data_IF_521753996172
#
_entry.id   IF_521753996172
#
_cell.length_a   1.000
_cell.length_b   1.000
_cell.length_c   1.000
_cell.angle_alpha   90.00
_cell.angle_beta   90.00
_cell.angle_gamma   90.00
#
_symmetry.space_group_name_H-M   'P 1'
#
loop_
_entity.id
_entity.type
_entity.pdbx_description
1 polymer ?
#
# COMPACT_ATOMS: atom_id res chain seq x y z
N UNK A 1 11.38 -28.67 -12.77
CA UNK A 1 12.54 -28.35 -14.11
C UNK A 1 12.41 -28.62 -15.21
N UNK A 2 12.45 -29.73 -15.81
CA UNK A 2 12.17 -31.05 -16.71
C UNK A 2 10.52 -31.52 -16.84
N UNK A 3 10.12 -31.37 -15.81
CA UNK A 3 8.38 -31.65 -15.82
C UNK A 3 7.58 -30.18 -16.18
N UNK A 4 8.30 -29.38 -15.86
CA UNK A 4 7.70 -28.08 -16.06
C UNK A 4 7.84 -27.22 -17.16
N UNK A 5 8.87 -27.60 -17.79
CA UNK A 5 9.60 -26.77 -18.87
C UNK A 5 10.10 -27.56 -20.12
N UNK A 6 10.18 -28.76 -20.07
CA UNK A 6 10.54 -30.01 -21.03
C UNK A 6 11.57 -30.11 -21.58
N UNK A 7 12.54 -29.53 -20.80
CA UNK A 7 14.06 -29.23 -20.78
C UNK A 7 15.27 -30.12 -19.96
N UNK A 8 16.22 -30.64 -19.80
CA UNK A 8 16.81 -31.18 -18.78
C UNK A 8 17.92 -29.81 -18.49
N UNK A 9 18.56 -28.93 -19.22
CA UNK A 9 19.25 -27.80 -18.39
C UNK A 9 18.53 -26.94 -17.96
N UNK A 10 18.77 -26.52 -16.89
CA UNK A 10 18.48 -24.96 -16.31
C UNK A 10 18.74 -23.76 -16.49
N UNK A 11 18.31 -22.73 -16.66
CA UNK A 11 18.64 -21.92 -17.30
C UNK A 11 17.58 -20.67 -15.93
N UNK A 12 18.72 -19.21 -16.28
CA UNK A 12 18.06 -18.18 -15.41
C UNK A 12 16.40 -17.65 -15.90
N UNK A 13 16.15 -17.57 -17.14
CA UNK A 13 15.11 -17.55 -17.86
C UNK A 13 14.02 -18.77 -17.52
N UNK A 14 13.91 -19.88 -17.13
CA UNK A 14 13.04 -20.08 -16.17
C UNK A 14 13.20 -20.24 -15.07
N UNK A 15 14.27 -20.20 -14.62
CA UNK A 15 13.60 -19.32 -12.73
C UNK A 15 13.03 -18.12 -12.74
N UNK A 16 13.34 -17.49 -13.32
CA UNK A 16 12.14 -16.39 -13.27
C UNK A 16 10.55 -16.57 -13.56
N UNK A 17 10.64 -17.45 -14.52
CA UNK A 17 9.64 -17.78 -15.19
C UNK A 17 9.17 -18.35 -14.11
N UNK A 18 9.66 -19.63 -12.99
CA UNK A 18 8.90 -19.99 -11.87
C UNK A 18 8.49 -19.34 -11.20
N UNK A 19 9.62 -18.37 -10.88
CA UNK A 19 8.95 -17.31 -9.93
C UNK A 19 7.98 -16.11 -10.11
N UNK A 20 7.90 -15.60 -11.48
CA UNK A 20 6.87 -14.84 -11.58
C UNK A 20 5.43 -16.45 -11.93
N UNK A 21 5.07 -16.77 -12.00
CA UNK A 21 4.35 -17.88 -11.88
C UNK A 21 3.75 -18.52 -10.74
N UNK A 22 4.61 -18.19 -9.74
CA UNK A 22 4.13 -18.43 -7.91
C UNK A 22 3.71 -16.98 -8.08
N UNK A 23 4.26 -15.86 -8.11
CA UNK A 23 3.88 -14.73 -7.29
C UNK A 23 2.67 -14.44 -8.21
N UNK A 24 2.08 -15.34 -8.74
CA UNK A 24 0.80 -14.68 -8.99
C UNK A 24 -0.22 -15.44 -8.95
N UNK A 25 0.35 -16.18 -8.25
CA UNK A 25 -0.88 -17.52 -7.38
C UNK A 25 -0.99 -17.29 -6.17
N UNK A 26 -0.28 -15.86 -5.89
CA UNK A 26 -0.13 -15.45 -4.01
C UNK A 26 -1.93 -14.40 -4.02
N UNK A 27 -2.96 -14.95 -4.77
CA UNK A 27 -3.95 -13.62 -4.66
C UNK A 27 -4.97 -13.78 -3.34
N UNK A 28 -4.68 -12.37 -3.05
CA UNK A 28 -5.37 -12.46 -1.20
C UNK A 28 -6.58 -11.51 -1.65
N UNK A 29 -7.77 -12.57 -1.29
CA UNK A 29 -8.93 -11.78 -1.77
C UNK A 29 -10.11 -11.66 -0.88
N UNK A 30 -9.53 -12.90 0.39
CA UNK A 30 -10.60 -13.49 0.96
C UNK A 30 -10.75 -12.87 2.50
N UNK A 31 -10.50 -11.14 2.51
CA UNK A 31 -10.57 -10.47 4.00
C UNK A 31 -11.56 -10.17 3.83
N UNK A 32 -12.06 -9.58 5.20
CA UNK A 32 -13.44 -9.61 5.93
C UNK A 32 -13.82 -8.77 5.01
N UNK A 33 -13.59 -7.44 4.85
CA UNK A 33 -13.83 -6.69 3.25
C UNK A 33 -14.20 -7.04 2.49
N UNK A 34 -13.35 -8.27 1.87
CA UNK A 34 -14.00 -9.07 0.85
C UNK A 34 -15.03 -9.50 0.69
N UNK A 35 -15.03 -10.07 1.59
CA UNK A 35 -16.76 -11.22 1.86
C UNK A 35 -17.66 -10.23 2.55
N UNK A 36 -17.66 -9.25 2.31
CA UNK A 36 -18.14 -8.03 3.13
C UNK A 36 -18.80 -7.56 1.73
N UNK A 37 -18.20 -7.39 0.37
CA UNK A 37 -18.09 -6.55 -0.91
C UNK A 37 -19.44 -7.86 -1.42
N UNK A 38 -18.91 -8.89 -1.04
CA UNK A 38 -19.43 -10.13 -1.96
C UNK A 38 -20.64 -10.68 -1.17
N UNK A 39 -21.23 -9.80 -0.22
CA UNK A 39 -22.32 -10.66 0.75
C UNK A 39 -21.99 -12.01 1.16
N UNK A 40 -20.98 -12.50 1.39
CA UNK A 40 -20.38 -13.82 2.08
C UNK A 40 -20.44 -14.05 3.47
N UNK A 41 -20.65 -15.13 4.09
CA UNK A 41 -20.30 -15.18 5.40
C UNK A 41 -19.40 -14.89 5.64
N UNK A 42 -18.99 -14.23 7.17
CA UNK A 42 -18.20 -13.83 7.99
C UNK A 42 -17.29 -13.06 6.63
N UNK A 43 -18.16 -11.85 6.42
CA UNK A 43 -18.06 -10.52 5.93
C UNK A 43 -19.04 -9.37 6.70
N UNK A 44 -19.01 -9.87 7.86
CA UNK A 44 -19.90 -8.51 8.67
C UNK A 44 -18.91 -7.41 9.27
N UNK A 45 -19.09 -6.45 8.96
CA UNK A 45 -18.28 -5.24 9.32
C UNK A 45 -19.15 -4.75 10.41
N UNK A 46 -18.39 -4.69 11.46
CA UNK A 46 -18.65 -3.82 12.34
C UNK A 46 -19.68 -1.65 12.04
N UNK A 47 -20.03 -1.29 12.83
CA UNK A 47 -20.47 0.07 12.33
C UNK A 47 -18.85 1.05 12.69
N UNK A 48 -17.88 0.85 13.46
CA UNK A 48 -17.06 1.64 13.19
C UNK A 48 -15.82 0.98 12.24
N UNK A 49 -16.02 0.00 11.56
CA UNK A 49 -15.31 -0.18 10.10
C UNK A 49 -15.99 0.28 9.34
N UNK A 50 -17.44 0.21 9.48
CA UNK A 50 -17.86 1.13 8.06
C UNK A 50 -17.99 2.16 7.74
N UNK A 51 -17.80 2.97 9.22
CA UNK A 51 -17.13 4.40 9.34
C UNK A 51 -15.78 4.63 8.59
N UNK A 52 -14.90 3.49 8.99
CA UNK A 52 -13.64 3.44 8.95
C UNK A 52 -13.72 3.46 6.96
N UNK A 53 -14.54 2.79 6.71
CA UNK A 53 -14.76 2.68 5.15
C UNK A 53 -15.15 3.52 4.11
N UNK A 54 -15.88 4.38 4.93
CA UNK A 54 -16.92 5.48 4.26
C UNK A 54 -15.67 6.63 4.19
N UNK A 55 -14.58 6.76 5.78
CA UNK A 55 -14.05 8.08 5.76
C UNK A 55 -13.10 7.37 4.52
N UNK A 56 -12.10 6.31 4.32
CA UNK A 56 -11.39 5.91 3.24
C UNK A 56 -11.73 6.40 1.80
N UNK A 57 -13.17 6.04 1.78
CA UNK A 57 -13.65 6.16 0.70
C UNK A 57 -13.33 8.00 0.23
N UNK A 58 -14.05 8.79 1.28
CA UNK A 58 -13.62 10.06 1.21
C UNK A 58 -12.66 11.07 0.95
N UNK A 59 -11.49 10.13 1.83
CA UNK A 59 -10.30 10.73 1.79
C UNK A 59 -9.07 10.46 1.41
N UNK A 60 -9.20 9.02 1.43
CA UNK A 60 -7.84 8.62 1.00
C UNK A 60 -8.08 7.38 -0.66
N UNK A 61 -9.53 7.70 -1.07
CA UNK A 61 -9.84 7.10 -1.98
C UNK A 61 -9.21 7.62 -3.74
N UNK A 62 -9.08 8.91 -3.75
CA UNK A 62 -8.21 10.15 -4.65
C UNK A 62 -6.60 8.90 -4.51
N UNK A 63 -5.89 8.43 -4.14
CA UNK A 63 -4.95 7.41 -4.23
C UNK A 63 -5.22 6.27 -4.13
N UNK A 64 -6.26 5.83 -3.56
CA UNK A 64 -5.97 4.03 -2.68
C UNK A 64 -7.26 3.86 -3.18
N UNK A 65 -7.35 3.79 -4.63
CA UNK A 65 -8.53 3.20 -5.26
C UNK A 65 -8.85 2.08 -5.54
N UNK A 66 -10.27 1.76 -5.99
CA UNK A 66 -10.59 0.57 -6.85
C UNK A 66 -10.30 -1.11 -5.30
N UNK A 67 -10.74 -2.05 -6.28
CA UNK A 67 -10.47 -3.12 -4.98
C UNK A 67 -9.22 -3.57 -4.80
N UNK A 68 -8.05 -3.06 -4.87
CA UNK A 68 -6.89 -3.73 -4.45
C UNK A 68 -6.39 -1.96 -3.68
N UNK A 69 -7.22 -0.72 -3.56
CA UNK A 69 -6.67 0.31 -2.68
C UNK A 69 -5.64 0.72 -3.60
N UNK A 70 -5.09 1.19 -4.59
CA UNK A 70 -4.05 1.77 -5.27
C UNK A 70 -4.99 2.38 -6.64
N UNK A 71 -4.41 3.36 -6.71
CA UNK A 71 -4.63 3.34 -8.73
C UNK A 71 -3.39 3.27 -9.41
N UNK A 72 -1.99 2.72 -8.63
CA UNK A 72 -0.84 2.11 -9.37
C UNK A 72 -0.29 3.58 -9.99
N UNK A 73 -0.49 4.68 -9.61
CA UNK A 73 0.63 5.45 -10.21
C UNK A 73 1.43 5.88 -8.43
N UNK A 74 1.75 7.49 -8.89
CA UNK A 74 3.18 7.74 -8.26
C UNK A 74 2.60 8.95 -7.79
N UNK A 75 2.73 9.11 -6.74
CA UNK A 75 2.58 10.50 -5.47
C UNK A 75 3.53 10.52 -4.81
N UNK A 76 3.58 12.01 -4.31
CA UNK A 76 4.43 12.67 -3.46
C UNK A 76 3.63 12.95 -2.18
N UNK A 77 3.55 12.16 -1.45
CA UNK A 77 2.71 12.36 0.23
C UNK A 77 3.28 13.63 1.41
N UNK A 78 4.25 14.00 0.94
CA UNK A 78 4.99 14.96 1.62
C UNK A 78 5.78 14.67 2.86
N UNK A 79 6.52 13.18 3.13
CA UNK A 79 7.50 12.79 3.83
C UNK A 79 8.32 13.75 3.95
N UNK A 80 9.12 14.36 2.91
CA UNK A 80 9.89 15.61 2.94
C UNK A 80 9.51 16.63 1.98
N UNK A 81 10.26 17.77 2.61
CA UNK A 81 10.12 19.14 1.49
C UNK A 81 11.55 19.25 0.51
N UNK A 82 12.69 18.68 0.70
CA UNK A 82 13.61 18.66 0.04
C UNK A 82 14.38 17.21 -0.38
N UNK A 83 14.76 16.95 -1.45
CA UNK A 83 14.72 15.89 -1.91
C UNK A 83 17.01 15.46 -2.54
N UNK A 84 17.34 15.05 -1.72
CA UNK A 84 18.80 15.61 -1.87
C UNK A 84 19.65 14.92 -3.11
N UNK A 85 21.00 15.01 -3.25
CA UNK A 85 21.20 14.57 -4.37
C UNK A 85 22.05 13.00 -3.66
N UNK A 86 22.50 13.09 -2.54
CA UNK A 86 23.05 11.92 -2.27
C UNK A 86 22.37 10.74 -2.17
N UNK A 87 23.30 9.68 -1.56
CA UNK A 87 23.27 8.20 -1.86
C UNK A 87 22.44 8.05 -3.17
N UNK A 88 23.19 8.13 -4.18
CA UNK A 88 22.67 8.28 -5.76
C UNK A 88 21.01 8.39 -5.76
N UNK A 89 20.54 9.84 -5.39
CA UNK A 89 19.29 10.50 -5.42
C UNK A 89 18.33 9.51 -5.21
N UNK A 90 18.45 8.51 -3.90
CA UNK A 90 17.43 7.58 -3.70
C UNK A 90 15.79 8.43 -3.37
N UNK A 91 16.24 9.63 -2.75
CA UNK A 91 15.24 10.88 -1.86
C UNK A 91 13.89 10.79 -3.29
N UNK A 92 14.42 11.43 -4.55
CA UNK A 92 14.21 11.48 -5.50
C UNK A 92 12.65 10.49 -5.94
N UNK A 93 12.67 9.05 -5.85
CA UNK A 93 11.81 8.26 -6.33
C UNK A 93 11.21 8.53 -7.27
N UNK A 94 10.39 8.01 -7.88
CA UNK A 94 10.28 8.42 -9.28
C UNK A 94 10.70 9.19 -10.26
N UNK A 95 11.39 10.57 -9.79
CA UNK A 95 12.00 11.43 -10.31
C UNK A 95 14.02 10.97 -10.70
N UNK A 96 14.34 9.72 -10.12
CA UNK A 96 15.29 9.17 -10.05
C UNK A 96 15.48 8.31 -12.12
N UNK A 97 13.97 7.86 -12.53
CA UNK A 97 14.06 7.23 -13.53
C UNK A 97 13.76 8.83 -14.31
N UNK A 98 12.69 9.58 -14.36
CA UNK A 98 12.55 10.02 -15.88
C UNK A 98 13.16 11.73 -15.58
N UNK A 99 14.08 11.98 -14.59
CA UNK A 99 14.72 12.88 -14.47
C UNK A 99 13.78 14.60 -15.01
N UNK A 100 12.76 14.23 -14.45
CA UNK A 100 11.85 15.22 -13.99
C UNK A 100 11.86 16.25 -12.60
N UNK A 101 11.69 17.20 -12.05
CA UNK A 101 11.65 18.29 -11.46
C UNK A 101 10.43 17.65 -10.70
N UNK A 102 9.44 17.50 -11.45
CA UNK A 102 8.21 17.75 -11.06
C UNK A 102 7.61 16.03 -10.12
N UNK A 103 8.40 14.96 -10.64
CA UNK A 103 8.43 13.45 -10.18
C UNK A 103 8.96 13.39 -8.83
N UNK A 104 10.16 14.17 -8.74
CA UNK A 104 10.73 14.12 -7.22
C UNK A 104 9.74 13.94 -6.10
N UNK A 105 10.77 12.59 -4.76
CA UNK A 105 9.62 12.63 -3.49
C UNK A 105 8.54 11.58 -4.22
N UNK A 106 8.32 11.54 -5.84
CA UNK A 106 6.84 10.35 -5.60
C UNK A 106 7.25 8.76 -5.77
N UNK A 107 6.76 8.42 -5.12
CA UNK A 107 6.39 6.86 -4.88
C UNK A 107 4.76 6.02 -5.35
N UNK A 108 5.57 5.10 -6.17
CA UNK A 108 4.12 4.07 -6.13
C UNK A 108 3.32 4.14 -5.05
N UNK A 109 1.78 4.50 -5.10
CA UNK A 109 0.73 4.05 -3.93
C UNK A 109 0.62 2.30 -3.99
N UNK A 110 1.19 2.00 -2.74
CA UNK A 110 0.91 0.87 -2.37
C UNK A 110 -0.38 0.29 -2.08
N UNK A 111 -1.13 -1.24 -2.47
CA UNK A 111 -2.04 -1.37 -2.01
C UNK A 111 -1.96 -1.62 -0.21
N UNK A 112 -3.57 -1.19 -0.20
CA UNK A 112 -3.86 -1.58 1.36
C UNK A 112 -4.22 -2.47 1.60
N UNK A 113 -4.51 -3.56 0.86
CA UNK A 113 -4.68 -5.13 1.21
C UNK A 113 -3.62 -5.82 2.39
N UNK A 114 -3.73 -6.18 3.23
CA UNK A 114 -2.62 -6.81 4.33
C UNK A 114 -1.93 -5.35 5.15
N UNK A 115 -2.77 -4.11 4.96
CA UNK A 115 -1.67 -3.49 5.38
C UNK A 115 -1.00 -3.23 6.64
N UNK A 116 -2.22 -3.76 7.76
CA UNK A 116 -1.98 -3.91 9.22
C UNK A 116 -0.72 -4.80 9.76
N UNK A 117 -0.02 -5.82 8.34
CA UNK A 117 0.83 -6.73 8.97
C UNK A 117 2.27 -6.70 8.08
N UNK A 118 2.27 -5.20 7.54
CA UNK A 118 3.57 -4.82 6.80
C UNK A 118 4.35 -3.68 7.50
N UNK A 119 4.17 -3.45 8.32
CA UNK A 119 4.78 -2.46 9.42
C UNK A 119 6.09 -2.86 9.18
N UNK A 120 7.22 -1.69 8.83
CA UNK A 120 6.74 -0.34 8.71
C UNK A 120 6.46 0.02 7.94
N UNK A 121 5.84 1.14 7.67
CA UNK A 121 5.56 1.84 6.69
C UNK A 121 6.28 3.10 5.81
N UNK A 122 5.63 3.46 4.73
CA UNK A 122 6.28 4.17 3.87
C UNK A 122 7.84 4.22 3.15
N UNK A 123 7.74 4.26 2.37
CA UNK A 123 9.06 3.77 1.47
C UNK A 123 10.50 3.62 2.33
N UNK A 124 10.61 3.92 2.94
CA UNK A 124 11.81 3.70 3.75
C UNK A 124 11.69 3.36 5.11
N UNK A 125 10.47 3.06 5.64
CA UNK A 125 10.01 2.07 7.28
C UNK A 125 10.13 3.24 8.11
N UNK A 126 10.21 4.55 8.01
CA UNK A 126 10.03 5.67 9.17
C UNK A 126 9.31 5.40 10.36
N UNK A 127 7.80 5.21 9.59
CA UNK A 127 6.35 4.51 10.33
C UNK A 127 6.52 3.35 10.50
N UNK A 128 6.44 3.28 12.38
CA UNK A 128 6.02 1.74 13.21
C UNK A 128 4.86 0.48 12.83
N UNK A 129 3.92 2.44 12.61
CA UNK A 129 2.07 1.67 12.83
C UNK A 129 1.65 2.76 12.18
N UNK A 130 0.12 2.27 11.98
CA UNK A 130 -0.79 3.10 11.20
C UNK A 130 -1.33 4.44 11.92
N UNK A 131 -0.99 4.58 13.22
CA UNK A 131 -1.54 5.62 13.72
C UNK A 131 -0.23 7.32 13.69
N UNK A 132 0.62 6.87 13.34
CA UNK A 132 1.96 7.23 13.21
C UNK A 132 1.48 7.75 11.37
N UNK A 133 1.02 7.12 10.43
CA UNK A 133 0.71 7.12 9.40
C UNK A 133 -0.18 8.29 8.78
N UNK A 134 -1.27 8.18 9.69
CA UNK A 134 -2.41 8.72 9.95
C UNK A 134 -2.03 10.26 10.46
N UNK A 135 -1.33 10.73 11.50
CA UNK A 135 -0.73 11.59 11.82
C UNK A 135 0.07 12.57 11.07
N UNK A 136 0.98 11.69 10.43
CA UNK A 136 1.87 12.30 8.44
C UNK A 136 0.49 12.90 8.10
N UNK A 137 -0.49 12.09 7.18
CA UNK A 137 -1.33 12.95 6.74
C UNK A 137 -2.10 14.00 7.41
N UNK A 138 -2.50 13.76 8.85
CA UNK A 138 -3.29 14.99 9.53
C UNK A 138 -2.14 15.96 9.52
N UNK A 139 -1.29 16.56 10.08
CA UNK A 139 -0.09 17.29 10.65
C UNK A 139 1.24 17.32 10.02
N UNK A 140 1.50 16.15 9.54
CA UNK A 140 2.92 15.50 8.69
C UNK A 140 3.48 16.05 7.26
N UNK A 141 2.27 16.98 6.71
CA UNK A 141 2.62 16.79 5.04
C UNK A 141 3.78 17.90 5.21
N UNK A 142 4.65 18.14 4.58
CA UNK A 142 5.60 18.88 4.28
C UNK A 142 5.30 19.48 2.68
N UNK A 143 5.09 20.57 2.87
CA UNK A 143 4.81 21.48 1.27
C UNK A 143 6.51 21.24 0.56
N UNK A 144 6.31 20.97 -0.33
CA UNK A 144 7.39 20.40 -1.56
C UNK A 144 6.84 20.79 -3.14
N UNK A 145 7.69 21.43 -4.37
CA UNK A 145 7.43 21.41 -5.31
C UNK A 145 6.48 20.64 -5.95
N UNK A 146 7.05 19.56 -5.89
CA UNK A 146 6.22 17.97 -6.30
C UNK A 146 4.80 17.54 -5.13
N UNK A 147 4.32 18.28 -4.66
CA UNK A 147 3.62 17.82 -3.24
C UNK A 147 2.41 17.06 -4.28
N UNK A 148 1.63 16.50 -4.10
CA UNK A 148 0.10 15.76 -4.74
C UNK A 148 -0.43 16.92 -4.58
N UNK A 149 -1.13 17.42 -5.87
CA UNK A 149 -2.40 18.02 -5.15
C UNK A 149 -3.40 17.90 -4.53
N UNK A 150 -3.29 16.71 -4.21
CA UNK A 150 -5.03 16.17 -3.36
C UNK A 150 -4.52 16.40 -1.48
N UNK A 151 -3.46 17.03 -1.72
CA UNK A 151 -2.75 17.04 0.04
C UNK A 151 -2.72 18.79 -0.05
N UNK A 152 -2.26 19.54 -1.01
CA UNK A 152 -2.52 20.95 -0.88
C UNK A 152 -3.61 22.18 -0.84
N UNK A 153 -4.70 21.67 0.37
CA UNK A 153 -5.18 22.27 1.35
C UNK A 153 -4.53 23.87 1.63
N UNK A 154 -5.46 24.59 1.32
CA UNK A 154 -5.50 26.70 1.37
C UNK A 154 -4.56 26.82 2.79
N UNK A 155 -4.80 26.15 3.51
CA UNK A 155 -4.34 26.18 5.24
C UNK A 155 -3.13 26.11 6.14
N UNK A 156 -3.47 24.30 5.46
CA UNK A 156 -2.36 23.46 6.31
C UNK A 156 -2.56 21.64 4.87
N UNK A 157 -1.31 21.99 4.48
CA UNK A 157 -1.36 20.69 3.93
C UNK A 157 -1.76 19.55 4.49
N UNK A 158 -2.49 18.64 3.75
CA UNK A 158 -2.96 17.30 4.39
C UNK A 158 -4.30 17.10 4.59
N UNK A 159 -4.77 16.44 5.75
CA UNK A 159 -5.88 15.72 5.80
C UNK A 159 -6.87 15.65 7.16
N UNK A 160 -7.60 16.63 7.23
CA UNK A 160 -8.52 16.77 8.66
C UNK A 160 -8.87 15.88 9.25
N UNK A 161 -8.39 15.32 10.21
CA UNK A 161 -9.01 13.98 10.97
C UNK A 161 -9.34 14.12 12.27
N UNK A 162 -10.02 13.98 13.12
CA UNK A 162 -10.35 13.59 13.90
C UNK A 162 -9.85 12.09 14.81
N UNK A 163 -9.36 12.44 16.08
CA UNK A 163 -9.22 10.81 17.17
C UNK A 163 -9.93 9.42 16.38
N UNK A 164 -11.75 10.28 16.53
CA UNK A 164 -12.58 8.94 16.12
C UNK A 164 -12.02 8.27 14.68
N UNK A 165 -12.01 9.27 13.58
CA UNK A 165 -12.17 9.26 12.19
C UNK A 165 -10.69 8.43 12.31
N UNK A 166 -9.25 8.56 12.90
CA UNK A 166 -8.32 7.92 12.73
C UNK A 166 -8.63 6.38 13.30
N UNK A 167 -9.09 6.40 14.24
CA UNK A 167 -9.69 5.35 14.94
C UNK A 167 -10.57 4.09 13.84
N UNK A 168 -11.31 4.90 13.39
CA UNK A 168 -12.57 4.19 12.19
C UNK A 168 -11.73 3.99 11.29
N UNK A 169 -10.53 4.53 10.92
CA UNK A 169 -9.47 4.39 9.57
C UNK A 169 -9.00 3.15 9.85
N UNK A 170 -8.10 2.95 10.99
CA UNK A 170 -7.55 1.84 11.65
C UNK A 170 -8.38 0.80 11.53
N UNK A 171 -9.19 0.57 11.97
CA UNK A 171 -10.31 -0.38 12.18
C UNK A 171 -10.86 -1.24 11.01
N UNK A 172 -11.08 -0.11 9.92
CA UNK A 172 -11.01 -0.65 8.71
C UNK A 172 -9.80 -1.27 7.96
N UNK A 173 -8.53 -0.99 7.97
CA UNK A 173 -7.47 -1.38 7.75
C UNK A 173 -7.20 -2.85 8.57
N UNK A 174 -7.22 -2.70 9.27
CA UNK A 174 -7.55 -3.92 10.01
C UNK A 174 -8.13 -5.47 9.21
N UNK A 175 -9.54 -4.95 8.47
CA UNK A 175 -10.51 -5.85 7.89
C UNK A 175 -10.47 -5.84 6.48
N UNK A 176 -9.10 -5.08 5.64
CA UNK A 176 -8.41 -5.76 5.20
C UNK A 176 -7.31 -6.74 4.98
N UNK A 177 -6.90 -7.32 6.16
CA UNK A 177 -6.41 -8.68 6.52
C UNK A 177 -7.03 -9.56 5.98
N UNK A 178 -6.69 -10.49 5.24
CA UNK A 178 -6.73 -11.47 4.53
C UNK A 178 -6.10 -13.11 5.41
N UNK A 179 -6.41 -13.48 6.54
CA UNK A 179 -6.07 -14.16 7.70
C UNK A 179 -6.20 -16.08 6.26
N UNK A 180 -6.98 -15.96 5.58
CA UNK A 180 -6.96 -17.20 4.44
C UNK A 180 -5.57 -17.10 4.26
N UNK A 181 -5.28 -16.15 3.49
CA UNK A 181 -3.88 -15.97 2.34
C UNK A 181 -2.79 -16.47 3.33
N UNK A 182 -2.84 -15.62 4.13
CA UNK A 182 -1.44 -15.18 5.59
C UNK A 182 -1.00 -16.64 6.05
N UNK A 183 -1.87 -17.52 6.45
CA UNK A 183 -2.49 -18.82 7.19
C UNK A 183 -2.11 -19.74 5.76
N UNK A 184 -1.71 -19.52 4.25
CA UNK A 184 -2.22 -20.21 3.78
C UNK A 184 -1.46 -21.69 3.24
N UNK A 185 -1.07 -23.07 3.90
CA UNK A 185 -0.13 -23.99 3.85
C UNK A 185 0.38 -24.03 2.38
N UNK A 186 -0.02 -23.79 1.21
CA UNK A 186 0.50 -23.79 -0.21
C UNK A 186 1.21 -22.47 -0.11
N UNK A 187 1.42 -21.56 0.56
CA UNK A 187 2.14 -20.39 0.06
C UNK A 187 3.38 -20.29 1.97
N UNK A 188 3.39 -21.41 2.63
CA UNK A 188 4.47 -21.61 3.12
C UNK A 188 5.80 -22.38 3.05
N UNK A 189 6.87 -21.55 3.50
CA UNK A 189 8.24 -22.25 3.42
C UNK A 189 7.68 -23.73 3.33
N UNK A 190 8.30 -24.19 1.76
CA UNK A 190 8.49 -25.30 2.13
C UNK A 190 8.96 -26.16 2.74
N UNK A 191 9.00 -27.86 3.03
CA UNK A 191 9.72 -28.64 3.38
C UNK A 191 10.86 -28.95 2.58
N UNK A 192 11.95 -29.04 3.50
CA UNK A 192 13.31 -29.15 2.50
C UNK A 192 13.34 -30.70 2.24
#
# INVERSE_FOLDING_TARGET
FKQAFGQEKINSQQILFALAQFERTLVSAGSRYDKYIRNEPGGNLTELELKGLQLVKENCAGCHSTDLFTDGDYHNNGLDDTFSEENEKLAWGRGRITQKETDKGKYRTPSLRNVALTAPYMHDGRFGNLEQVLDHYTSGVKMSASLDPLLQKQNQPGISLTTDQKLAITAFLHALTDQEFTQNPAFAKPAN
#
